data_IF_272475754833
#
_entry.id   IF_272475754833
#
_cell.length_a   1.000
_cell.length_b   1.000
_cell.length_c   1.000
_cell.angle_alpha   90.00
_cell.angle_beta   90.00
_cell.angle_gamma   90.00
#
_symmetry.space_group_name_H-M   'P 1'
#
loop_
_entity.id
_entity.type
_entity.pdbx_description
1 polymer ?
#
# COMPACT_ATOMS: atom_id res chain seq x y z
N UNK A 1 -68.96 6.24 1.79
CA UNK A 1 -68.38 5.16 2.11
C UNK A 1 -66.74 5.49 1.49
N UNK A 2 -66.55 6.54 1.45
CA UNK A 2 -64.93 6.58 1.05
C UNK A 2 -63.95 7.63 1.99
N UNK A 3 -63.57 7.09 3.16
CA UNK A 3 -62.69 7.66 4.28
C UNK A 3 -62.15 6.00 4.81
N UNK A 4 -62.38 4.98 4.60
CA UNK A 4 -60.91 3.84 4.74
C UNK A 4 -59.78 3.95 4.07
N UNK A 5 -59.73 4.30 2.85
CA UNK A 5 -58.79 3.79 1.90
C UNK A 5 -57.68 5.07 2.04
N UNK A 6 -58.00 6.21 2.02
CA UNK A 6 -56.68 7.26 2.60
C UNK A 6 -55.53 6.96 3.96
N UNK A 7 -56.55 6.09 4.82
CA UNK A 7 -56.43 5.47 6.16
C UNK A 7 -54.92 4.49 5.55
N UNK A 8 -55.46 3.59 5.24
CA UNK A 8 -54.25 2.51 5.02
C UNK A 8 -53.32 2.74 3.37
N UNK A 9 -53.74 3.54 2.84
CA UNK A 9 -52.25 4.27 2.18
C UNK A 9 -51.21 4.91 3.00
N UNK A 10 -51.46 6.05 3.91
CA UNK A 10 -50.75 6.12 4.90
C UNK A 10 -50.04 5.29 5.55
N UNK A 11 -50.91 4.57 5.90
CA UNK A 11 -50.22 4.07 7.16
C UNK A 11 -49.01 2.78 6.50
N UNK A 12 -49.56 2.48 5.16
CA UNK A 12 -48.36 1.51 4.38
C UNK A 12 -46.90 2.45 3.91
N UNK A 13 -47.70 3.48 3.45
CA UNK A 13 -46.13 4.46 3.12
C UNK A 13 -45.07 4.88 4.82
N UNK A 14 -45.86 5.31 5.71
CA UNK A 14 -45.04 5.55 7.29
C UNK A 14 -44.15 4.03 7.56
N UNK A 15 -45.36 2.85 7.33
CA UNK A 15 -44.55 1.71 7.35
C UNK A 15 -43.44 1.35 6.34
N UNK A 16 -43.29 1.82 5.50
CA UNK A 16 -42.01 1.49 4.23
C UNK A 16 -41.42 2.90 4.50
N UNK A 17 -41.36 3.73 4.91
CA UNK A 17 -40.94 5.24 5.19
C UNK A 17 -39.82 4.68 6.39
N UNK A 18 -40.55 4.04 7.60
CA UNK A 18 -40.06 3.55 9.27
C UNK A 18 -39.27 2.57 8.46
N UNK A 19 -39.27 1.31 7.79
CA UNK A 19 -38.68 -0.01 7.67
C UNK A 19 -37.24 0.86 6.59
N UNK A 20 -37.40 1.62 6.05
CA UNK A 20 -36.17 1.83 4.96
C UNK A 20 -35.52 3.19 5.66
N UNK A 21 -36.12 3.32 6.93
CA UNK A 21 -35.06 4.36 7.79
C UNK A 21 -34.67 3.65 9.19
N UNK A 22 -35.24 2.91 9.69
CA UNK A 22 -34.66 1.81 10.25
C UNK A 22 -33.33 0.53 9.57
N UNK A 23 -34.10 0.22 8.28
CA UNK A 23 -32.99 -0.27 7.68
C UNK A 23 -31.44 1.30 7.24
N UNK A 24 -32.08 2.00 7.02
CA UNK A 24 -30.75 2.71 6.77
C UNK A 24 -30.20 3.00 8.23
N UNK A 25 -30.61 2.79 9.41
CA UNK A 25 -30.01 2.79 10.60
C UNK A 25 -29.50 1.67 11.54
N UNK A 26 -30.14 0.94 11.08
CA UNK A 26 -29.26 -0.71 11.04
C UNK A 26 -27.86 -0.68 10.23
N UNK A 27 -28.12 -0.59 8.96
CA UNK A 27 -26.67 -0.11 8.41
C UNK A 27 -26.06 0.64 8.59
N UNK A 28 -26.32 1.85 9.35
CA UNK A 28 -25.16 2.52 10.00
C UNK A 28 -24.84 2.28 11.70
N UNK A 29 -25.78 2.14 12.06
CA UNK A 29 -25.35 0.83 13.22
C UNK A 29 -24.31 -0.32 13.06
N UNK A 30 -24.67 -1.10 12.13
CA UNK A 30 -23.17 -2.32 11.78
C UNK A 30 -22.08 -1.18 10.83
N UNK A 31 -22.49 -0.62 10.47
CA UNK A 31 -21.34 0.12 9.72
C UNK A 31 -20.27 1.23 10.82
N UNK A 32 -21.08 1.44 11.37
CA UNK A 32 -20.40 2.52 13.39
C UNK A 32 -19.60 1.52 14.12
N UNK A 33 -20.42 0.20 14.03
CA UNK A 33 -19.01 -1.16 14.72
C UNK A 33 -17.79 -1.12 14.37
N UNK A 34 -18.24 -1.42 13.18
CA UNK A 34 -16.90 -2.01 12.00
C UNK A 34 -15.84 -0.61 11.53
N UNK A 35 -16.31 1.09 11.85
CA UNK A 35 -15.72 1.89 11.34
C UNK A 35 -15.46 2.27 9.87
N UNK A 36 -15.78 1.17 8.96
CA UNK A 36 -15.85 1.04 7.64
C UNK A 36 -16.94 0.76 6.64
N UNK A 37 -17.05 2.01 5.91
CA UNK A 37 -18.20 2.56 4.81
C UNK A 37 -17.86 1.62 3.56
N UNK A 38 -17.71 0.50 3.41
CA UNK A 38 -16.66 0.01 2.44
C UNK A 38 -17.97 -1.55 2.04
N UNK A 39 -17.97 -1.49 0.93
CA UNK A 39 -18.58 -2.89 0.16
C UNK A 39 -18.01 -4.31 0.70
N UNK A 40 -18.20 -4.70 1.32
CA UNK A 40 -17.95 -6.57 1.69
C UNK A 40 -17.65 -6.97 -0.06
N UNK A 41 -16.34 -7.47 -0.29
CA UNK A 41 -16.74 -8.36 -1.44
C UNK A 41 -16.83 -9.48 -1.31
N UNK A 42 -17.18 -10.27 -2.32
CA UNK A 42 -16.75 -11.66 -2.11
C UNK A 42 -15.43 -12.39 -2.08
N UNK A 43 -15.47 -12.93 -0.88
CA UNK A 43 -14.42 -13.63 -0.35
C UNK A 43 -13.53 -14.60 -1.45
N UNK A 44 -12.02 -14.53 -1.93
CA UNK A 44 -11.49 -15.70 -2.09
C UNK A 44 -11.75 -16.65 -2.05
N UNK A 45 -11.67 -17.92 -2.72
CA UNK A 45 -11.59 -19.08 -2.60
C UNK A 45 -10.56 -19.42 -1.88
N UNK A 46 -10.09 -19.48 -0.73
CA UNK A 46 -9.00 -20.06 0.08
C UNK A 46 -8.79 -21.11 0.07
N UNK A 47 -7.48 -21.81 -0.27
CA UNK A 47 -7.33 -23.63 -0.38
C UNK A 47 -7.23 -23.71 1.38
N UNK A 48 -7.99 -25.27 1.56
CA UNK A 48 -8.23 -25.51 2.69
C UNK A 48 -6.49 -25.54 3.49
N UNK A 49 -6.88 -25.12 4.62
CA UNK A 49 -6.19 -24.82 5.65
C UNK A 49 -5.57 -23.35 5.83
N UNK A 50 -5.50 -22.67 4.57
CA UNK A 50 -4.60 -21.02 4.47
C UNK A 50 -4.98 -20.33 5.64
N UNK A 51 -5.99 -20.17 6.22
CA UNK A 51 -6.04 -19.18 7.14
C UNK A 51 -5.79 -20.01 8.23
N UNK A 52 -5.69 -20.90 8.90
CA UNK A 52 -5.43 -21.95 9.46
C UNK A 52 -4.11 -21.37 9.56
N UNK A 53 -3.40 -21.78 8.88
CA UNK A 53 -1.70 -21.21 8.74
C UNK A 53 -1.89 -19.79 8.83
N UNK A 54 -2.28 -19.04 8.61
CA UNK A 54 -2.41 -17.72 8.82
C UNK A 54 -2.16 -16.96 10.23
N UNK A 55 -3.68 -17.67 10.71
CA UNK A 55 -4.17 -17.74 12.70
C UNK A 55 -2.93 -18.13 13.42
N UNK A 56 -1.94 -18.85 13.15
CA UNK A 56 -0.98 -19.68 13.45
C UNK A 56 0.57 -18.74 13.67
N UNK A 57 0.30 -18.43 12.84
CA UNK A 57 1.40 -17.48 11.79
C UNK A 57 1.53 -16.39 12.39
N UNK A 58 0.34 -15.30 12.75
CA UNK A 58 -0.27 -14.38 13.63
C UNK A 58 0.32 -14.29 15.55
N UNK A 59 -0.88 -15.59 15.50
CA UNK A 59 -0.99 -15.75 17.06
C UNK A 59 -2.30 -14.95 16.97
N UNK A 60 -2.30 -14.30 18.45
CA UNK A 60 -3.18 -13.46 19.24
C UNK A 60 -3.19 -12.10 18.40
N UNK A 61 -2.27 -11.59 17.47
CA UNK A 61 -2.31 -10.73 16.67
C UNK A 61 -3.74 -10.15 15.88
N UNK A 62 -3.86 -8.65 15.77
CA UNK A 62 -4.71 -8.35 15.09
C UNK A 62 -4.05 -7.26 13.81
N UNK A 63 -4.55 -6.84 12.53
CA UNK A 63 -4.00 -5.99 11.89
C UNK A 63 -4.53 -6.13 10.83
N UNK A 64 -4.54 -4.92 9.60
CA UNK A 64 -4.96 -5.06 8.58
C UNK A 64 -3.76 -4.91 7.30
N UNK A 65 -4.22 -5.40 6.69
CA UNK A 65 -3.72 -5.63 4.88
C UNK A 65 -4.52 -4.49 4.07
N UNK A 66 -3.00 -3.79 3.63
CA UNK A 66 -4.08 -3.00 2.52
C UNK A 66 -3.52 -3.48 1.23
N UNK A 67 -4.21 -3.14 0.06
CA UNK A 67 -3.53 -3.52 -1.41
C UNK A 67 -4.48 -2.77 -2.34
N UNK A 68 -3.49 -2.62 -3.58
CA UNK A 68 -4.40 -2.28 -4.75
C UNK A 68 -4.99 -3.44 -5.91
N UNK A 69 -6.27 -3.69 -6.27
CA UNK A 69 -6.59 -4.68 -6.93
C UNK A 69 -7.18 -4.16 -7.90
N UNK A 70 -7.41 -5.22 -9.60
CA UNK A 70 -8.01 -5.38 -10.38
C UNK A 70 -9.52 -5.66 -9.94
N UNK A 71 -9.55 -6.19 -9.35
CA UNK A 71 -10.53 -7.95 -9.35
C UNK A 71 -12.16 -7.25 -9.62
N UNK A 72 -12.29 -5.68 -9.83
CA UNK A 72 -13.50 -4.85 -10.15
C UNK A 72 -13.04 -4.13 -11.63
N UNK A 73 -12.05 -4.78 -12.37
CA UNK A 73 -12.16 -4.21 -13.77
C UNK A 73 -11.10 -2.88 -13.43
N UNK A 74 -11.25 -2.00 -12.92
CA UNK A 74 -10.16 -0.97 -12.47
C UNK A 74 -9.65 -1.30 -11.04
N UNK A 75 -8.26 -0.79 -11.55
CA UNK A 75 -7.16 -0.93 -10.23
C UNK A 75 -7.88 0.05 -8.74
N UNK A 76 -8.24 -0.61 -7.72
CA UNK A 76 -9.04 -0.04 -6.42
C UNK A 76 -8.06 -0.65 -5.44
N UNK A 77 -8.39 -0.10 -3.73
CA UNK A 77 -7.86 -0.18 -3.01
C UNK A 77 -8.59 -0.95 -2.27
N UNK A 78 -8.19 -2.68 -1.67
CA UNK A 78 -8.78 -3.06 -0.61
C UNK A 78 -8.05 -3.31 0.71
N UNK A 79 -8.67 -3.93 1.40
CA UNK A 79 -8.32 -4.24 2.72
C UNK A 79 -8.99 -5.43 3.72
N UNK A 80 -7.79 -5.89 4.07
CA UNK A 80 -8.17 -7.12 4.69
C UNK A 80 -7.84 -6.87 6.21
N UNK A 81 -8.45 -7.37 6.98
CA UNK A 81 -8.88 -7.36 8.65
C UNK A 81 -8.44 -9.16 8.89
N UNK A 82 -7.56 -8.56 9.90
CA UNK A 82 -6.82 -10.11 10.78
C UNK A 82 -6.94 -10.32 11.89
N UNK A 83 -7.44 -11.40 12.42
CA UNK A 83 -7.31 -13.00 12.02
C UNK A 83 -8.78 -13.07 10.90
N UNK A 84 -9.42 -12.23 11.16
CA UNK A 84 -10.96 -12.35 10.87
C UNK A 84 -11.08 -12.70 9.07
N UNK A 85 -9.93 -12.31 7.91
CA UNK A 85 -9.95 -12.46 7.04
C UNK A 85 -10.90 -11.70 6.25
N UNK A 86 -12.18 -10.71 6.93
CA UNK A 86 -13.20 -9.91 6.01
C UNK A 86 -12.15 -8.92 4.96
N UNK A 87 -13.04 -9.14 3.79
CA UNK A 87 -12.12 -8.43 2.61
C UNK A 87 -13.13 -7.27 2.25
N UNK A 88 -12.91 -5.74 2.36
CA UNK A 88 -13.64 -4.52 1.85
C UNK A 88 -12.88 -3.98 0.77
N UNK A 89 -13.40 -3.38 -0.15
CA UNK A 89 -13.71 -2.69 -1.15
C UNK A 89 -13.52 -1.08 -0.78
N UNK A 90 -12.57 -0.29 -0.41
CA UNK A 90 -12.02 0.79 0.18
C UNK A 90 -12.32 1.94 -1.09
N UNK A 91 -11.71 1.74 -1.84
CA UNK A 91 -12.26 3.07 -3.25
C UNK A 91 -13.43 2.33 -4.35
N UNK A 92 -14.05 3.04 -4.68
CA UNK A 92 -15.13 2.84 -5.94
C UNK A 92 -15.06 3.95 -6.75
N UNK A 93 -13.90 4.04 -8.10
CA UNK A 93 -13.80 5.36 -8.69
C UNK A 93 -13.17 4.43 -10.14
N UNK A 94 -13.63 5.32 -11.24
CA UNK A 94 -13.43 5.39 -12.84
C UNK A 94 -12.11 5.17 -13.00
N UNK A 95 -11.20 5.69 -11.86
CA UNK A 95 -10.05 5.95 -11.97
C UNK A 95 -8.95 5.13 -11.25
N UNK A 96 -7.78 4.89 -11.66
CA UNK A 96 -6.78 3.91 -11.03
C UNK A 96 -6.27 4.57 -9.39
N UNK A 97 -6.20 3.83 -8.41
CA UNK A 97 -6.00 3.94 -7.31
C UNK A 97 -4.70 3.25 -6.74
N UNK A 98 -3.38 3.53 -6.47
CA UNK A 98 -2.27 2.59 -6.30
C UNK A 98 -1.78 3.05 -4.82
N UNK A 99 -0.34 3.01 -4.59
CA UNK A 99 0.38 2.61 -3.82
C UNK A 99 0.11 3.03 -2.37
N UNK A 100 -1.15 2.58 -1.98
CA UNK A 100 -1.41 2.85 -0.52
C UNK A 100 -0.69 2.14 0.88
N UNK A 101 -0.79 3.26 2.02
CA UNK A 101 0.31 3.07 3.11
C UNK A 101 -0.66 3.25 4.14
N UNK A 102 -0.81 2.81 4.94
CA UNK A 102 -1.24 2.76 6.26
C UNK A 102 -0.28 4.00 6.99
N UNK A 103 -1.44 4.95 8.05
CA UNK A 103 -0.70 6.05 8.96
C UNK A 103 -0.32 5.39 9.81
N UNK A 104 0.87 6.07 10.80
CA UNK A 104 1.50 5.31 11.27
C UNK A 104 0.52 4.72 13.08
N UNK A 105 -0.73 5.13 12.82
CA UNK A 105 -1.65 4.81 13.85
C UNK A 105 -2.75 3.80 13.53
N UNK A 106 -2.13 3.45 11.83
CA UNK A 106 -2.86 2.59 11.60
C UNK A 106 -5.00 2.98 10.83
N UNK A 107 -5.18 4.12 11.05
CA UNK A 107 -6.33 4.31 10.91
C UNK A 107 -6.84 5.21 9.58
N UNK A 108 -5.86 5.69 9.28
CA UNK A 108 -5.52 6.26 7.80
C UNK A 108 -4.51 5.85 6.73
N UNK A 109 -5.01 6.17 5.24
CA UNK A 109 -4.37 5.45 4.48
C UNK A 109 -4.06 6.48 3.44
N UNK A 110 -3.07 6.88 2.78
CA UNK A 110 -2.18 7.65 2.14
C UNK A 110 -2.31 6.84 0.80
N UNK A 111 -2.63 7.56 -0.40
CA UNK A 111 -2.67 6.49 -1.92
C UNK A 111 -2.48 7.51 -2.66
N UNK A 112 -1.86 7.20 -3.75
CA UNK A 112 -2.56 8.08 -5.51
C UNK A 112 -3.48 7.71 -6.18
N UNK A 113 -4.24 8.26 -6.56
CA UNK A 113 -5.13 8.17 -7.80
C UNK A 113 -4.93 8.79 -8.82
N UNK A 114 -5.01 8.20 -10.33
CA UNK A 114 -5.01 9.10 -11.59
C UNK A 114 -5.85 9.72 -11.73
N UNK A 115 -5.37 10.81 -12.66
CA UNK A 115 -6.15 11.89 -13.00
C UNK A 115 -7.26 10.98 -14.44
N UNK A 116 -7.01 10.04 -14.98
CA UNK A 116 -7.24 9.41 -15.50
C UNK A 116 -8.00 7.68 -15.70
N UNK A 117 -8.97 7.60 -15.99
CA UNK A 117 -9.29 5.97 -16.04
C UNK A 117 -8.37 4.83 -16.02
N UNK A 118 -7.13 4.99 -16.60
CA UNK A 118 -6.03 4.36 -16.56
C UNK A 118 -4.79 4.76 -16.77
N UNK A 119 -3.81 4.50 -15.93
CA UNK A 119 -2.31 5.16 -16.19
C UNK A 119 -1.60 4.35 -15.77
N UNK A 120 -0.75 4.05 -15.73
CA UNK A 120 0.57 2.89 -15.64
C UNK A 120 1.32 3.19 -14.60
N UNK A 121 1.58 2.16 -13.67
CA UNK A 121 2.16 2.85 -12.26
C UNK A 121 3.84 3.85 -12.91
N UNK A 122 4.22 2.95 -13.70
CA UNK A 122 5.46 3.67 -14.14
C UNK A 122 5.53 5.62 -15.11
N UNK A 123 4.01 5.60 -15.38
CA UNK A 123 4.38 7.12 -15.44
C UNK A 123 4.25 7.74 -14.44
N UNK A 124 5.06 8.86 -14.25
CA UNK A 124 5.01 9.97 -12.99
C UNK A 124 3.75 10.73 -12.78
N UNK A 125 2.77 10.84 -14.65
CA UNK A 125 1.98 11.68 -14.12
C UNK A 125 0.95 11.01 -14.75
N UNK A 126 -0.29 11.51 -15.31
CA UNK A 126 -1.00 12.43 -13.97
C UNK A 126 -1.51 11.82 -12.89
N UNK A 127 -1.05 12.31 -11.77
CA UNK A 127 -1.63 11.52 -10.11
C UNK A 127 -1.88 12.67 -9.15
N UNK A 128 -2.57 12.00 -8.75
CA UNK A 128 -3.03 13.12 -7.28
C UNK A 128 -3.10 11.82 -5.77
N UNK A 129 -2.59 12.66 -5.26
CA UNK A 129 -2.60 12.25 -3.58
C UNK A 129 -3.79 12.28 -2.83
N UNK A 130 -4.36 11.26 -2.68
CA UNK A 130 -5.45 11.47 -1.36
C UNK A 130 -4.87 10.65 0.07
N UNK A 131 -5.86 11.36 0.97
CA UNK A 131 -6.04 10.55 2.18
C UNK A 131 -7.52 9.94 2.49
N UNK A 132 -7.54 8.81 2.88
CA UNK A 132 -8.79 8.03 3.07
C UNK A 132 -8.94 7.70 4.64
N UNK A 133 -9.99 8.59 5.80
CA UNK A 133 -9.55 7.87 6.69
C UNK A 133 -10.68 6.22 6.83
N UNK A 134 -10.07 5.71 7.59
CA UNK A 134 -10.65 4.45 7.70
C UNK A 134 -11.95 4.32 8.34
N UNK A 135 -12.53 4.96 9.76
CA UNK A 135 -13.36 5.24 10.42
C UNK A 135 -14.82 5.79 10.19
N UNK A 136 -14.02 6.49 8.45
CA UNK A 136 -15.64 7.26 8.27
C UNK A 136 -15.68 7.18 6.70
N UNK A 137 -14.80 6.21 6.12
CA UNK A 137 -15.15 6.20 4.93
C UNK A 137 -14.51 7.55 3.78
N UNK A 138 -13.82 8.64 4.62
CA UNK A 138 -14.19 10.04 3.98
C UNK A 138 -12.77 10.09 3.33
N UNK A 139 -12.53 10.59 2.11
CA UNK A 139 -11.33 10.98 1.17
C UNK A 139 -11.47 11.86 1.00
N UNK A 140 -9.86 12.92 1.15
CA UNK A 140 -9.41 14.24 0.87
C UNK A 140 -8.14 14.30 -0.32
N UNK A 141 -8.41 14.98 -0.85
CA UNK A 141 -7.12 15.24 -1.91
C UNK A 141 -5.90 15.76 -0.66
N UNK A 142 -4.73 15.60 -0.47
CA UNK A 142 -3.66 16.04 0.05
C UNK A 142 -3.05 16.85 -0.52
N UNK A 143 -2.30 15.83 -1.87
CA UNK A 143 -1.58 16.79 -2.70
C UNK A 143 -2.08 16.58 -4.29
N UNK A 144 -2.28 17.82 -5.31
CA UNK A 144 -1.79 18.08 -6.72
C UNK A 144 -0.74 17.28 -7.26
N UNK A 145 -0.93 16.61 -8.32
CA UNK A 145 -0.26 16.35 -9.35
C UNK A 145 1.10 15.89 -8.70
N UNK A 146 0.63 14.51 -7.26
CA UNK A 146 1.56 13.80 -6.66
C UNK A 146 1.16 12.34 -6.96
N UNK A 147 2.48 11.88 -6.94
CA UNK A 147 2.42 10.17 -6.73
C UNK A 147 3.65 9.44 -5.88
N UNK A 148 2.93 8.10 -5.49
CA UNK A 148 4.62 7.40 -4.24
C UNK A 148 4.22 8.06 -2.99
N UNK A 149 3.12 8.44 -2.46
CA UNK A 149 3.14 8.93 -0.82
C UNK A 149 3.28 7.99 -0.01
N UNK A 150 4.08 8.41 1.02
CA UNK A 150 4.33 7.91 1.81
C UNK A 150 3.95 9.02 3.27
N UNK A 151 3.61 8.18 4.45
CA UNK A 151 4.08 9.14 5.52
C UNK A 151 4.74 9.28 6.32
N UNK A 152 5.29 10.24 7.50
CA UNK A 152 6.38 10.92 7.87
C UNK A 152 5.94 9.94 9.49
N UNK A 153 7.09 9.48 9.82
CA UNK A 153 6.79 9.09 11.33
C UNK A 153 6.02 9.35 12.06
N UNK A 154 5.77 10.71 12.15
CA UNK A 154 4.67 11.98 13.40
C UNK A 154 3.49 11.46 12.35
N UNK A 155 3.03 11.16 11.61
CA UNK A 155 1.73 11.09 11.00
C UNK A 155 0.51 12.27 10.79
N UNK A 156 1.72 13.46 11.06
CA UNK A 156 1.02 14.84 10.27
C UNK A 156 1.80 15.21 8.80
N UNK A 157 3.20 14.48 8.83
CA UNK A 157 2.95 15.17 7.25
C UNK A 157 3.26 13.97 6.46
N UNK A 158 3.16 13.76 5.02
CA UNK A 158 3.40 13.07 3.73
C UNK A 158 4.60 13.50 3.04
N UNK A 159 5.04 12.36 2.32
CA UNK A 159 6.07 12.74 1.36
C UNK A 159 5.67 12.27 0.25
N UNK A 160 5.79 12.76 -1.43
CA UNK A 160 5.32 12.32 -2.32
C UNK A 160 6.64 12.92 -3.36
N UNK A 161 6.16 12.48 -4.78
CA UNK A 161 6.78 13.21 -5.81
C UNK A 161 6.12 13.49 -6.63
N UNK A 162 6.72 14.57 -6.79
CA UNK A 162 5.95 16.04 -8.32
C UNK A 162 6.75 16.12 -9.31
N UNK A 163 7.11 15.21 -10.04
CA UNK A 163 8.16 15.24 -11.41
C UNK A 163 9.33 14.59 -11.12
N UNK A 164 10.36 15.44 -11.40
CA UNK A 164 11.39 14.91 -10.13
C UNK A 164 11.93 14.89 -9.42
N UNK A 165 10.47 15.80 -8.15
CA UNK A 165 11.02 16.57 -7.01
C UNK A 165 10.27 15.50 -5.78
N UNK A 166 11.15 15.32 -4.82
CA UNK A 166 10.35 14.60 -3.78
C UNK A 166 10.42 15.97 -2.59
N UNK A 167 9.01 15.53 -2.12
CA UNK A 167 8.29 17.02 -1.14
C UNK A 167 7.80 16.40 0.18
N UNK A 168 8.01 16.87 1.12
CA UNK A 168 7.57 16.79 2.58
C UNK A 168 5.94 17.75 2.46
N UNK A 169 4.97 17.55 2.40
CA UNK A 169 3.90 18.52 3.28
C UNK A 169 3.37 18.23 4.22
N UNK A 170 3.11 19.30 5.04
CA UNK A 170 2.61 18.80 6.20
C UNK A 170 0.83 19.41 6.12
N UNK A 171 0.36 18.10 6.54
CA UNK A 171 -1.00 17.94 6.84
C UNK A 171 -1.65 19.17 7.24
N UNK A 172 -1.01 19.57 8.50
CA UNK A 172 -2.37 21.13 8.93
C UNK A 172 -2.38 22.31 8.21
N UNK A 173 -0.71 22.20 8.00
CA UNK A 173 -0.79 23.85 7.73
C UNK A 173 -0.20 24.31 5.79
N UNK A 174 -0.79 22.89 5.38
CA UNK A 174 -0.31 22.34 4.00
C UNK A 174 0.66 23.22 3.15
N UNK A 175 1.76 23.53 3.90
CA UNK A 175 3.33 24.19 3.38
C UNK A 175 3.92 22.59 3.02
N UNK A 176 4.34 22.79 1.92
CA UNK A 176 5.13 22.36 0.60
C UNK A 176 6.58 22.34 0.79
N UNK A 177 8.11 21.42 1.24
CA UNK A 177 9.12 21.64 0.76
C UNK A 177 10.09 20.33 0.34
N UNK A 178 10.22 21.04 -0.71
CA UNK A 178 11.17 20.00 -1.77
C UNK A 178 12.51 19.29 -1.07
N UNK A 179 12.69 18.53 -0.74
CA UNK A 179 13.67 17.96 -0.41
C UNK A 179 15.23 17.25 -1.11
N UNK A 180 14.32 16.88 -1.96
CA UNK A 180 15.28 16.25 -3.52
C UNK A 180 14.77 16.84 -4.61
N UNK A 181 15.77 16.80 -5.57
CA UNK A 181 15.53 17.12 -6.78
C UNK A 181 16.14 16.34 -7.84
N UNK A 182 15.88 15.61 -8.53
CA UNK A 182 16.44 14.39 -9.38
C UNK A 182 16.91 15.08 -10.73
N UNK A 183 16.65 16.01 -10.89
CA UNK A 183 17.51 16.72 -11.98
C UNK A 183 18.72 17.70 -11.41
N UNK A 184 18.77 18.12 -10.25
CA UNK A 184 20.23 18.82 -9.97
C UNK A 184 21.01 17.70 -9.79
N UNK A 185 22.29 18.78 -10.38
CA UNK A 185 23.91 18.00 -10.17
C UNK A 185 24.12 17.39 -8.52
N UNK A 186 24.32 16.62 -7.96
CA UNK A 186 25.14 15.23 -9.24
C UNK A 186 24.59 14.29 -10.19
N UNK A 187 23.06 14.36 -10.09
CA UNK A 187 21.96 13.54 -10.52
C UNK A 187 21.78 14.11 -11.44
N UNK A 188 21.02 13.14 -12.53
CA UNK A 188 20.23 13.67 -13.90
C UNK A 188 19.84 12.42 -13.86
N UNK A 189 18.46 11.82 -13.35
CA UNK A 189 17.02 10.83 -14.07
C UNK A 189 15.79 11.00 -13.14
N UNK A 190 14.81 10.36 -12.89
CA UNK A 190 13.48 10.67 -12.56
C UNK A 190 13.53 9.71 -11.49
N UNK A 191 13.36 10.14 -10.04
CA UNK A 191 13.57 9.45 -8.55
C UNK A 191 12.05 8.29 -8.99
N UNK A 192 11.70 7.47 -8.55
CA UNK A 192 10.56 6.68 -7.71
C UNK A 192 10.61 6.26 -6.70
N UNK A 193 9.78 5.67 -5.95
CA UNK A 193 9.85 4.66 -4.93
C UNK A 193 10.75 5.76 -3.37
N UNK A 194 10.07 7.02 -3.24
CA UNK A 194 10.98 7.88 -2.14
C UNK A 194 10.45 7.43 -0.59
N UNK A 195 11.63 7.29 -0.14
CA UNK A 195 11.20 6.69 1.33
C UNK A 195 11.88 7.48 2.74
N UNK A 196 11.23 7.73 3.35
CA UNK A 196 12.07 8.42 4.71
C UNK A 196 12.44 7.24 5.86
N UNK A 197 13.90 7.16 6.05
CA UNK A 197 14.14 6.68 7.11
C UNK A 197 13.50 6.26 8.88
N UNK A 198 13.21 5.32 9.11
CA UNK A 198 11.92 5.34 10.46
C UNK A 198 12.77 5.89 11.68
N UNK A 199 13.87 5.73 11.37
CA UNK A 199 15.16 5.64 12.91
C UNK A 199 15.52 7.02 12.24
N UNK A 200 15.87 6.93 11.44
CA UNK A 200 16.61 8.26 10.95
C UNK A 200 16.15 9.62 10.23
N UNK A 201 15.20 10.25 10.36
CA UNK A 201 14.64 11.27 9.36
C UNK A 201 15.41 11.93 8.53
N UNK A 202 16.83 12.18 8.75
CA UNK A 202 17.67 12.48 7.77
C UNK A 202 18.13 12.11 6.59
N UNK A 203 17.34 10.69 6.63
CA UNK A 203 18.24 9.53 5.46
C UNK A 203 16.54 9.71 4.93
N UNK A 204 16.87 9.40 3.31
CA UNK A 204 15.70 9.30 2.62
C UNK A 204 16.52 8.48 1.20
N UNK A 205 15.67 7.12 1.14
CA UNK A 205 16.09 6.17 -0.19
C UNK A 205 15.08 6.36 -1.41
N UNK A 206 15.73 6.39 -2.24
CA UNK A 206 14.78 6.50 -3.84
C UNK A 206 15.41 5.63 -4.44
N UNK A 207 14.94 4.99 -5.83
CA UNK A 207 15.53 4.64 -6.94
C UNK A 207 15.68 5.58 -7.93
N UNK A 208 16.66 5.72 -9.02
CA UNK A 208 16.36 6.97 -9.74
C UNK A 208 17.04 6.21 -11.48
N UNK A 209 16.31 6.67 -12.44
CA UNK A 209 16.20 6.17 -13.69
C UNK A 209 16.57 7.20 -14.77
N UNK A 210 17.40 7.02 -15.51
CA UNK A 210 17.76 7.67 -16.71
C UNK A 210 19.73 8.10 -16.40
N UNK A 211 20.16 9.24 -16.64
CA UNK A 211 21.87 9.09 -16.62
C UNK A 211 22.67 8.66 -15.28
N UNK A 212 21.54 8.93 -14.36
CA UNK A 212 22.04 8.85 -12.81
C UNK A 212 21.11 7.56 -12.90
N UNK A 213 21.26 6.33 -12.52
CA UNK A 213 20.10 5.15 -12.30
C UNK A 213 21.31 4.17 -10.79
N UNK A 214 20.28 3.66 -10.30
CA UNK A 214 20.04 2.65 -9.38
C UNK A 214 19.41 2.96 -8.18
N UNK A 215 20.40 2.60 -6.52
CA UNK A 215 19.19 2.51 -5.55
C UNK A 215 20.14 3.72 -4.65
N UNK A 216 19.71 4.31 -4.14
CA UNK A 216 20.36 5.59 -3.45
C UNK A 216 19.86 5.70 -2.01
N UNK A 217 20.50 5.62 -1.21
CA UNK A 217 20.55 6.62 0.69
C UNK A 217 21.01 8.06 0.14
N UNK A 218 19.94 9.00 0.48
CA UNK A 218 20.31 10.73 0.45
C UNK A 218 20.44 10.90 1.83
N UNK A 219 21.64 11.62 2.90
CA UNK A 219 21.81 12.18 3.50
C UNK A 219 21.26 13.43 3.64
N UNK A 220 20.15 14.05 4.08
CA UNK A 220 19.89 15.54 3.73
C UNK A 220 19.87 16.09 4.64
N UNK A 221 20.93 16.16 5.07
CA UNK A 221 21.83 17.13 6.14
C UNK A 221 22.67 17.81 5.53
N UNK A 222 23.68 16.89 4.68
CA UNK A 222 24.98 16.97 4.40
C UNK A 222 24.77 16.93 2.74
N UNK A 223 23.46 16.80 2.09
CA UNK A 223 23.03 16.71 0.65
C UNK A 223 23.93 15.65 -0.04
N UNK A 224 24.68 14.15 0.53
CA UNK A 224 25.75 13.32 0.53
C UNK A 224 25.28 12.25 -0.03
N UNK A 225 25.05 11.92 -1.17
CA UNK A 225 24.85 10.62 -1.60
C UNK A 225 25.42 9.67 -1.34
N UNK A 226 24.66 7.94 -1.06
CA UNK A 226 24.98 7.00 -1.17
C UNK A 226 24.58 6.03 -2.19
N UNK A 227 25.28 5.27 -3.36
CA UNK A 227 25.04 4.56 -4.13
C UNK A 227 24.51 2.90 -3.55
N UNK A 228 23.96 2.03 -3.23
CA UNK A 228 22.95 1.05 -2.71
C UNK A 228 23.19 -0.15 -3.80
N UNK A 229 23.02 0.26 -4.72
CA UNK A 229 22.83 -0.64 -6.05
C UNK A 229 22.75 0.20 -7.15
N UNK A 230 23.42 -0.79 -8.42
CA UNK A 230 23.38 0.20 -9.37
C UNK A 230 22.47 -0.17 -10.57
N UNK A 231 21.66 -1.16 -10.02
CA UNK A 231 20.85 -1.66 -10.70
C UNK A 231 19.68 -2.23 -9.50
N UNK A 232 18.42 -2.40 -10.02
CA UNK A 232 17.28 -2.65 -8.75
C UNK A 232 16.28 -1.98 -8.58
N UNK A 233 15.14 -1.61 -7.74
CA UNK A 233 14.18 -0.58 -7.39
C UNK A 233 14.01 -1.15 -5.85
N UNK A 234 12.73 -0.46 -6.02
CA UNK A 234 11.53 -0.27 -4.93
C UNK A 234 12.51 -0.83 -3.15
N UNK A 235 12.93 0.11 -3.05
CA UNK A 235 13.97 0.25 -1.78
C UNK A 235 12.88 0.79 -0.77
N UNK A 236 13.24 -0.15 0.50
CA UNK A 236 12.49 0.11 1.67
C UNK A 236 13.29 -0.08 2.74
N UNK A 237 12.75 0.60 4.44
CA UNK A 237 13.65 0.40 5.31
C UNK A 237 13.27 -0.87 6.07
N UNK A 238 14.42 -1.48 6.86
CA UNK A 238 14.22 -2.13 7.69
C UNK A 238 13.74 -1.25 9.31
N UNK A 239 12.83 -1.40 10.14
CA UNK A 239 12.52 -0.31 10.90
C UNK A 239 12.91 -0.73 12.29
N UNK A 240 13.49 -2.27 12.53
CA UNK A 240 13.79 -2.59 13.39
C UNK A 240 15.70 -2.81 13.68
N UNK A 241 16.52 -2.57 12.31
CA UNK A 241 17.71 -2.08 11.89
C UNK A 241 18.05 -1.72 11.31
N UNK A 242 19.63 -1.24 11.74
CA UNK A 242 20.22 -0.45 10.23
C UNK A 242 20.15 -0.78 8.82
N UNK A 243 19.53 -1.26 8.27
CA UNK A 243 18.98 -1.90 7.17
C UNK A 243 18.17 -1.67 5.82
N UNK A 244 18.73 -1.44 4.67
CA UNK A 244 17.66 -1.47 3.66
C UNK A 244 17.70 -2.58 3.10
N UNK A 245 16.58 -2.60 2.01
CA UNK A 245 16.48 -3.67 1.22
C UNK A 245 15.85 -3.31 -0.50
N UNK A 246 15.79 -4.16 -1.25
CA UNK A 246 15.65 -3.50 -2.24
C UNK A 246 15.53 -4.40 -3.67
N UNK A 247 14.66 -4.91 -4.58
CA UNK A 247 14.08 -5.53 -5.44
C UNK A 247 15.08 -5.10 -6.92
N UNK A 248 15.98 -6.16 -6.65
CA UNK A 248 16.80 -6.74 -8.31
C UNK A 248 16.23 -7.87 -9.45
N UNK A 249 16.91 -7.49 -10.55
CA UNK A 249 16.74 -8.46 -11.36
C UNK A 249 18.01 -9.79 -11.33
N UNK A 250 17.78 -10.75 -11.75
CA UNK A 250 18.22 -12.06 -11.51
C UNK A 250 18.21 -13.00 -10.46
N UNK A 251 17.25 -13.23 -9.65
CA UNK A 251 16.75 -14.42 -8.76
C UNK A 251 16.57 -15.33 -9.62
N UNK A 252 16.26 -16.60 -8.94
CA UNK A 252 15.49 -18.05 -9.10
C UNK A 252 14.93 -18.06 -10.20
N UNK A 253 13.36 -17.10 -10.26
CA UNK A 253 12.20 -17.19 -11.07
C UNK A 253 12.66 -16.04 -11.67
N UNK A 254 13.63 -14.92 -11.69
CA UNK A 254 13.27 -13.40 -12.48
C UNK A 254 13.48 -12.65 -11.52
N UNK A 255 13.01 -12.22 -10.10
CA UNK A 255 13.92 -11.26 -9.45
C UNK A 255 14.00 -11.94 -8.25
N UNK A 256 14.71 -11.09 -7.13
CA UNK A 256 14.75 -11.22 -5.72
C UNK A 256 14.71 -10.34 -5.01
N UNK A 257 14.75 -10.34 -3.70
CA UNK A 257 14.84 -8.90 -2.97
C UNK A 257 16.25 -9.03 -2.08
N UNK A 258 17.25 -7.92 -2.06
CA UNK A 258 18.58 -8.15 -1.63
C UNK A 258 18.61 -6.77 -0.13
N UNK A 259 19.57 -7.24 0.72
CA UNK A 259 19.61 -5.85 1.46
C UNK A 259 21.24 -6.04 1.72
N UNK A 260 21.20 -4.75 2.76
CA UNK A 260 22.66 -4.07 2.59
C UNK A 260 22.30 -2.97 4.15
N UNK A 261 23.24 -3.31 5.09
CA UNK A 261 23.64 -2.58 6.11
C UNK A 261 23.77 -1.20 5.68
N UNK A 262 23.32 -0.10 6.22
CA UNK A 262 23.34 1.10 5.59
C UNK A 262 24.79 1.88 5.89
N UNK A 263 25.13 1.67 7.18
CA UNK A 263 26.52 1.71 7.49
C UNK A 263 27.68 1.45 6.60
N UNK A 264 27.90 0.27 6.57
CA UNK A 264 28.16 -0.61 5.64
C UNK A 264 28.13 -1.05 4.29
N UNK A 265 27.68 -0.61 2.94
CA UNK A 265 26.93 -0.97 2.01
C UNK A 265 27.81 -2.70 1.69
N UNK A 266 26.76 -3.00 1.68
CA UNK A 266 27.46 -5.13 1.30
C UNK A 266 26.25 -5.40 1.01
N UNK A 267 25.68 -5.46 -0.27
CA UNK A 267 24.38 -6.31 -0.45
C UNK A 267 24.54 -7.80 -0.31
N UNK A 268 23.84 -8.43 0.39
CA UNK A 268 23.14 -9.68 0.59
C UNK A 268 22.08 -9.84 0.44
N UNK A 269 21.97 -11.42 -0.55
CA UNK A 269 20.26 -11.73 -0.70
C UNK A 269 19.17 -11.90 0.34
N UNK A 270 18.42 -11.25 0.60
CA UNK A 270 17.40 -11.02 1.24
C UNK A 270 16.49 -12.42 1.38
N UNK A 271 16.10 -12.16 -0.03
CA UNK A 271 14.74 -13.23 -0.28
C UNK A 271 15.26 -13.54 -1.65
N UNK A 272 14.70 -14.90 -2.40
CA UNK A 272 15.40 -15.71 -3.17
C UNK A 272 14.45 -16.82 -3.47
N UNK A 273 13.25 -16.55 -3.58
CA UNK A 273 11.92 -18.03 -3.12
C UNK A 273 12.42 -19.02 -5.05
N UNK A 274 12.23 -20.22 -4.32
CA UNK A 274 12.54 -21.19 -5.24
C UNK A 274 11.38 -21.99 -5.95
N UNK A 275 10.32 -20.77 -6.06
CA UNK A 275 9.10 -21.24 -6.44
C UNK A 275 8.47 -20.92 -7.83
N UNK A 276 7.38 -21.24 -8.04
CA UNK A 276 6.28 -20.53 -8.82
C UNK A 276 6.44 -19.27 -8.77
N UNK A 277 6.32 -18.90 -7.78
CA UNK A 277 5.81 -17.43 -7.32
C UNK A 277 7.48 -16.22 -6.92
N UNK A 278 8.05 -16.31 -8.23
CA UNK A 278 9.56 -15.92 -8.14
C UNK A 278 9.68 -14.51 -8.76
N UNK A 279 8.48 -13.72 -8.62
CA UNK A 279 9.04 -12.49 -9.14
C UNK A 279 8.42 -11.90 -8.02
N UNK A 280 9.00 -11.25 -7.13
CA UNK A 280 9.25 -10.48 -5.89
C UNK A 280 9.05 -9.26 -5.96
N UNK A 281 8.22 -8.30 -5.37
CA UNK A 281 8.02 -6.68 -5.79
C UNK A 281 7.56 -6.41 -4.55
N UNK A 282 6.86 -4.95 -4.58
CA UNK A 282 6.46 -4.31 -3.31
C UNK A 282 6.69 -4.94 -1.92
N UNK A 283 8.03 -4.86 -1.84
CA UNK A 283 8.52 -4.89 -0.06
C UNK A 283 7.67 -4.00 0.73
N UNK A 284 7.36 -4.68 2.13
CA UNK A 284 7.60 -3.80 2.76
C UNK A 284 7.14 -4.68 4.46
N UNK A 285 7.74 -3.66 5.57
CA UNK A 285 7.83 -4.82 6.84
C UNK A 285 6.47 -3.87 7.86
N UNK A 286 6.33 -4.61 9.24
CA UNK A 286 5.19 -3.67 9.82
C UNK A 286 6.28 -2.62 10.49
N UNK A 287 5.35 -1.76 11.11
CA UNK A 287 6.54 -0.60 11.88
C UNK A 287 7.28 -1.63 13.14
N UNK A 288 7.06 -2.60 13.81
CA UNK A 288 7.97 -3.54 14.31
C UNK A 288 9.28 -4.29 13.46
N UNK A 289 9.17 -4.22 12.16
CA UNK A 289 10.43 -5.14 11.49
C UNK A 289 10.02 -6.48 11.74
N UNK A 290 9.03 -7.09 12.55
CA UNK A 290 9.20 -8.38 12.63
C UNK A 290 8.00 -9.21 11.57
N UNK A 291 7.59 -8.34 10.59
CA UNK A 291 6.71 -8.56 9.80
C UNK A 291 7.19 -8.47 7.80
N UNK A 292 7.44 -9.13 6.98
CA UNK A 292 7.26 -8.99 5.67
C UNK A 292 6.14 -9.27 4.82
N UNK A 293 5.80 -7.99 3.94
CA UNK A 293 4.35 -8.46 3.02
C UNK A 293 5.00 -7.87 1.96
N UNK A 294 4.93 -8.23 0.87
CA UNK A 294 4.98 -8.46 -0.77
C UNK A 294 4.07 -8.97 -1.44
N UNK A 295 4.49 -8.07 -2.68
CA UNK A 295 3.83 -9.08 -4.08
C UNK A 295 4.48 -9.96 -4.99
N UNK A 296 3.98 -11.20 -5.51
CA UNK A 296 4.80 -11.76 -6.48
C UNK A 296 3.94 -12.30 -7.15
N UNK A 297 4.66 -12.66 -8.59
CA UNK A 297 3.17 -13.10 -9.58
C UNK A 297 4.45 -14.74 -10.47
N UNK A 298 3.71 -15.46 -10.97
CA UNK A 298 4.16 -16.33 -11.70
C UNK A 298 4.49 -15.99 -13.19
N UNK A 299 5.99 -16.48 -13.73
CA UNK A 299 6.20 -16.45 -15.04
C UNK A 299 6.23 -14.90 -15.57
N UNK A 300 5.64 -14.36 -15.10
CA UNK A 300 5.81 -12.54 -15.45
C UNK A 300 5.83 -11.13 -14.66
N UNK A 301 6.69 -9.89 -14.57
CA UNK A 301 6.76 -9.18 -13.79
C UNK A 301 6.21 -7.91 -14.29
N UNK A 302 5.49 -7.77 -15.35
CA UNK A 302 5.11 -6.48 -15.96
C UNK A 302 3.65 -6.41 -15.04
N UNK A 303 4.09 -5.39 -14.29
CA UNK A 303 3.48 -4.76 -13.31
C UNK A 303 1.52 -4.48 -13.49
N UNK A 304 1.85 -3.63 -14.89
CA UNK A 304 0.33 -3.70 -15.07
C UNK A 304 -0.67 -4.78 -15.29
N UNK A 305 -0.19 -6.01 -15.46
CA UNK A 305 -0.91 -7.13 -16.15
C UNK A 305 -0.83 -8.21 -15.35
N UNK A 306 0.67 -8.47 -14.74
CA UNK A 306 0.86 -9.58 -14.16
C UNK A 306 -0.19 -10.40 -12.89
N UNK A 307 -0.58 -11.36 -12.85
CA UNK A 307 -0.96 -11.64 -12.02
C UNK A 307 -0.48 -11.73 -10.67
N UNK A 308 -0.46 -10.75 -9.63
CA UNK A 308 0.41 -10.35 -9.02
C UNK A 308 -0.32 -10.97 -7.41
N UNK A 309 0.01 -11.78 -6.64
CA UNK A 309 -0.32 -11.94 -5.49
C UNK A 309 0.45 -11.69 -3.71
N UNK A 310 -0.30 -11.44 -3.24
CA UNK A 310 0.12 -10.78 -1.80
C UNK A 310 0.53 -11.90 -0.62
N UNK A 311 1.70 -12.08 -0.05
CA UNK A 311 2.26 -12.94 0.54
C UNK A 311 2.71 -11.51 1.96
N UNK A 312 2.60 -13.32 3.22
CA UNK A 312 3.21 -12.55 4.46
C UNK A 312 4.49 -13.15 4.75
N UNK A 313 5.15 -13.05 5.79
CA UNK A 313 6.61 -13.56 6.25
C UNK A 313 6.80 -13.04 7.29
N UNK A 314 6.89 -13.74 8.74
CA UNK A 314 7.36 -13.45 9.88
C UNK A 314 8.82 -13.94 9.63
N UNK A 315 9.55 -12.12 9.83
CA UNK A 315 10.61 -11.82 9.80
C UNK A 315 11.75 -13.18 10.79
N UNK A 316 12.95 -13.82 9.74
CA UNK A 316 13.79 -14.90 11.03
C UNK A 316 13.04 -16.32 10.67
N UNK A 317 11.75 -17.03 10.29
CA UNK A 317 11.25 -17.68 10.01
C UNK A 317 11.88 -18.70 9.13
N UNK A 318 11.62 -20.00 8.79
CA UNK A 318 12.29 -20.48 7.54
C UNK A 318 11.01 -20.05 6.69
N UNK A 319 10.85 -20.16 5.19
CA UNK A 319 10.63 -19.84 3.69
C UNK A 319 9.03 -20.65 3.83
N UNK A 320 9.38 -22.00 4.11
CA UNK A 320 7.80 -22.39 3.49
C UNK A 320 6.83 -21.99 4.86
N UNK A 321 7.28 -21.17 5.76
CA UNK A 321 6.34 -20.33 6.46
C UNK A 321 5.66 -19.31 5.98
N UNK A 322 5.93 -19.05 5.17
CA UNK A 322 5.39 -17.73 4.27
C UNK A 322 4.06 -18.34 3.34
N UNK A 323 3.15 -17.20 3.70
CA UNK A 323 1.67 -17.52 3.11
C UNK A 323 1.19 -16.12 2.68
N UNK A 324 0.43 -17.00 1.49
CA UNK A 324 -0.44 -16.22 0.26
C UNK A 324 -1.58 -15.86 0.86
N UNK A 325 -1.73 -14.47 1.25
CA UNK A 325 -3.03 -13.77 1.37
C UNK A 325 -3.82 -13.65 0.54
N UNK A 326 -3.73 -13.68 -1.05
CA UNK A 326 -4.85 -13.43 -1.93
C UNK A 326 -4.76 -14.63 -3.02
N UNK A 327 -5.53 -14.89 -3.60
CA UNK A 327 -6.09 -15.86 -4.49
C UNK A 327 -7.13 -16.02 -5.28
N UNK A 328 -7.18 -14.59 -6.50
CA UNK A 328 -7.84 -14.58 -7.42
C UNK A 328 -6.85 -14.17 -8.50
N UNK A 329 -7.61 -14.21 -9.81
CA UNK A 329 -7.10 -13.79 -11.15
C UNK A 329 -6.64 -12.63 -11.67
N UNK A 330 -6.65 -11.68 -10.41
CA UNK A 330 -6.19 -9.86 -10.61
C UNK A 330 -5.30 -9.72 -10.11
N UNK A 331 -4.83 -8.68 -10.82
CA UNK A 331 -3.44 -7.67 -10.37
C UNK A 331 -3.73 -7.34 -9.16
N UNK A 332 -3.11 -8.24 -7.80
CA UNK A 332 -2.85 -7.49 -6.48
C UNK A 332 -1.82 -7.29 -6.35
N UNK A 333 -1.21 -5.63 -5.82
CA UNK A 333 0.16 -5.35 -5.48
C UNK A 333 -0.16 -4.31 -4.97
N UNK A 334 0.94 -3.69 -4.72
CA UNK A 334 1.19 -2.41 -3.26
C UNK A 334 1.25 -2.96 -1.95
N UNK A 335 0.91 -3.94 -1.60
CA UNK A 335 0.78 -4.86 -0.34
C UNK A 335 1.34 -3.11 0.99
N UNK A 336 0.98 -3.37 1.83
CA UNK A 336 1.22 -2.77 2.89
C UNK A 336 0.11 -3.12 4.53
N UNK A 337 0.80 -3.47 5.56
CA UNK A 337 0.63 -3.65 6.64
C UNK A 337 0.77 -3.56 7.89
N UNK A 338 -0.47 -3.43 8.84
CA UNK A 338 -0.60 -2.35 10.13
C UNK A 338 -0.79 -3.43 11.19
N UNK A 339 -0.20 -3.70 12.01
CA UNK A 339 -0.49 -4.70 13.38
C UNK A 339 -0.56 -3.99 14.29
N UNK A 340 -1.55 -4.67 15.16
CA UNK A 340 -1.66 -3.70 16.63
C UNK A 340 -0.94 -4.63 17.74
#
# INVERSE_FOLDING_TARGET
MKKKGLGWIVTVLLLTFAGVWLYSLGLRAVYRHWGYFFLKTAETQWPAGSRERIKDLLGDRKGKVVWGSSRTGTHQLFLMTLPDFKIYRLTDHPHVSYHPRFSPEGERIVFARSQRPWVSERDQIPWEVYILNLAGGKERLAAKNGNFPFWLPDGERILFLRKNEVIIRDLHTEKEKVIFDGRKPPFDGEPSNPEICPWDPGLLSFTLRGKTEGVFILDLKTGRPTLVSPSGCEATWRPDRREIIWVENGGRGGTRIMASLVDRIRSSVFMDLPHTFSHEYFPRFSADGRWFIWGASEGDHEHDIADYEIFLWKVGASWDKAVRLTFNPANDRFPDIYLE
#
